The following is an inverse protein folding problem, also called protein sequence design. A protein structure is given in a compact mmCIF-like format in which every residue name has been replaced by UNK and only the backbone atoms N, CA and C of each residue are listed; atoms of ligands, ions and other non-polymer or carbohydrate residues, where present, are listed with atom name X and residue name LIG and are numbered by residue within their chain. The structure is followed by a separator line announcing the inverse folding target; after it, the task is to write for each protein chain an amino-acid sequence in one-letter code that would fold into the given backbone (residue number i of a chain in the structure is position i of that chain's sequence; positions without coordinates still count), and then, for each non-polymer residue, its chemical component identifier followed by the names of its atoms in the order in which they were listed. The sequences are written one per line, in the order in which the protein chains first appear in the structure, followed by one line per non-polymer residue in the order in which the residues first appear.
data_IF_218469421132
#
_entry.id   IF_218469421132
#
_cell.length_a   1.000
_cell.length_b   1.000
_cell.length_c   1.000
_cell.angle_alpha   90.00
_cell.angle_beta   90.00
_cell.angle_gamma   90.00
#
_symmetry.space_group_name_H-M   'P 1'
#
loop_
_entity.id
_entity.type
_entity.pdbx_description
1 polymer ?
#
# COMPACT_ATOMS: atom_id res chain seq x y z
N UNK A 1 -3.05 -59.23 33.96
CA UNK A 1 -2.54 -58.74 32.04
C UNK A 1 -0.56 -58.63 32.08
N UNK A 2 -0.45 -59.18 31.09
CA UNK A 2 1.04 -59.88 30.68
C UNK A 2 1.57 -58.65 30.14
N UNK A 3 2.74 -58.56 31.00
CA UNK A 3 4.05 -57.33 30.65
C UNK A 3 4.17 -57.03 29.07
N UNK A 4 4.35 -58.18 28.21
CA UNK A 4 3.76 -57.90 26.44
C UNK A 4 2.91 -56.96 26.37
N UNK A 5 1.47 -56.99 27.06
CA UNK A 5 0.52 -56.22 26.48
C UNK A 5 0.87 -54.50 26.82
N UNK A 6 1.40 -54.50 27.89
CA UNK A 6 1.57 -53.00 28.42
C UNK A 6 2.68 -52.15 27.39
N UNK A 7 3.52 -53.30 26.96
CA UNK A 7 4.47 -52.64 26.22
C UNK A 7 4.39 -52.48 24.62
N UNK A 8 3.39 -53.50 23.99
CA UNK A 8 2.67 -52.57 22.95
C UNK A 8 1.87 -51.58 22.96
N UNK A 9 1.25 -51.30 23.82
CA UNK A 9 0.36 -50.36 24.19
C UNK A 9 0.82 -48.52 24.26
N UNK A 10 2.02 -48.79 25.11
CA UNK A 10 3.08 -48.10 25.26
C UNK A 10 3.81 -47.75 23.68
N UNK A 11 4.28 -48.41 23.11
CA UNK A 11 4.96 -48.49 21.68
C UNK A 11 3.86 -47.89 20.80
N UNK A 12 2.82 -48.02 20.67
CA UNK A 12 1.73 -47.64 19.72
C UNK A 12 1.32 -46.28 20.49
N UNK A 13 1.20 -45.93 21.51
CA UNK A 13 1.05 -44.55 21.70
C UNK A 13 2.06 -43.37 21.41
N UNK A 14 3.38 -44.12 21.46
CA UNK A 14 4.53 -43.21 20.88
C UNK A 14 4.61 -42.99 19.52
N UNK A 15 4.28 -43.84 18.80
CA UNK A 15 3.86 -43.52 17.72
C UNK A 15 2.95 -42.68 17.31
N UNK A 16 1.92 -42.75 17.66
CA UNK A 16 0.43 -42.01 17.81
C UNK A 16 0.98 -40.24 17.94
N UNK A 17 1.52 -40.08 19.17
CA UNK A 17 1.79 -39.03 19.64
C UNK A 17 3.11 -37.99 18.88
N UNK A 18 3.85 -39.18 18.21
CA UNK A 18 4.82 -38.24 17.04
C UNK A 18 4.39 -38.16 15.76
N UNK A 19 3.48 -39.20 15.60
CA UNK A 19 2.69 -38.88 14.10
C UNK A 19 1.32 -37.38 14.41
N UNK A 20 1.31 -37.35 15.51
CA UNK A 20 1.04 -36.02 15.62
C UNK A 20 1.07 -34.81 15.99
N UNK A 21 2.20 -34.67 16.19
CA UNK A 21 3.25 -33.73 16.09
C UNK A 21 3.73 -33.46 15.41
N UNK A 22 4.27 -34.34 14.21
CA UNK A 22 4.66 -33.85 12.98
C UNK A 22 3.46 -33.47 12.31
N UNK A 23 2.15 -34.03 12.53
CA UNK A 23 0.78 -33.03 11.81
C UNK A 23 0.57 -31.72 12.68
N UNK A 24 0.81 -31.41 13.71
CA UNK A 24 0.91 -30.28 14.14
C UNK A 24 1.89 -29.32 13.65
N UNK A 25 3.13 -29.87 13.26
CA UNK A 25 4.62 -29.08 12.46
C UNK A 25 4.27 -28.57 11.17
N UNK A 26 3.27 -29.11 10.70
CA UNK A 26 3.11 -29.00 8.69
C UNK A 26 1.45 -27.55 8.70
N UNK A 27 0.90 -27.58 10.21
CA UNK A 27 -0.19 -27.22 10.19
C UNK A 27 0.25 -25.37 10.75
N UNK A 28 1.33 -24.99 11.19
CA UNK A 28 1.84 -23.71 11.32
C UNK A 28 2.99 -23.55 10.55
N UNK A 29 3.01 -23.90 9.94
CA UNK A 29 4.41 -23.71 8.57
C UNK A 29 3.44 -23.63 7.28
N UNK A 30 2.22 -22.47 7.59
CA UNK A 30 2.44 -21.46 6.44
C UNK A 30 3.31 -20.72 6.70
N UNK A 31 4.44 -20.66 5.97
CA UNK A 31 5.40 -19.97 6.46
C UNK A 31 4.79 -18.51 6.23
N UNK A 32 5.26 -17.51 7.22
CA UNK A 32 4.83 -16.26 8.04
C UNK A 32 5.43 -15.37 6.27
N UNK A 33 5.12 -15.15 5.68
CA UNK A 33 5.95 -14.15 4.68
C UNK A 33 6.00 -12.62 5.01
N UNK A 34 7.46 -12.48 5.02
CA UNK A 34 7.89 -10.98 6.11
C UNK A 34 7.07 -10.21 5.09
N UNK A 35 6.72 -9.30 6.20
CA UNK A 35 5.96 -7.89 5.45
C UNK A 35 6.43 -7.30 4.07
N UNK A 36 7.96 -7.30 4.32
CA UNK A 36 8.23 -6.57 2.50
C UNK A 36 8.51 -8.01 1.70
N UNK A 37 7.81 -8.98 1.76
CA UNK A 37 7.85 -9.89 0.89
C UNK A 37 6.29 -9.80 0.76
N UNK A 38 5.35 -9.76 1.13
CA UNK A 38 4.33 -9.16 0.98
C UNK A 38 3.63 -8.58 0.20
N UNK A 39 4.54 -6.72 0.66
CA UNK A 39 4.95 -6.23 -0.13
C UNK A 39 5.18 -6.37 -1.99
N UNK A 40 6.15 -6.92 -1.95
CA UNK A 40 6.51 -6.98 -3.22
C UNK A 40 6.03 -7.96 -3.65
N UNK A 41 5.16 -9.08 -3.56
CA UNK A 41 4.37 -9.97 -3.85
C UNK A 41 2.85 -8.92 -4.58
N UNK A 42 2.40 -7.97 -3.63
CA UNK A 42 1.85 -7.27 -4.26
C UNK A 42 2.01 -6.77 -4.94
N UNK A 43 2.87 -5.81 -5.16
CA UNK A 43 3.32 -4.99 -6.46
C UNK A 43 3.34 -5.73 -8.13
N UNK A 44 3.64 -7.02 -7.69
CA UNK A 44 4.15 -8.25 -8.90
C UNK A 44 2.88 -8.41 -9.28
N UNK A 45 2.01 -8.89 -8.38
CA UNK A 45 0.56 -8.99 -8.07
C UNK A 45 -0.30 -7.97 -9.57
N UNK A 46 -0.06 -6.82 -9.07
CA UNK A 46 -0.64 -5.99 -9.38
C UNK A 46 -0.17 -5.58 -11.05
N UNK A 47 1.08 -6.08 -11.01
CA UNK A 47 1.75 -5.80 -12.29
C UNK A 47 1.51 -7.21 -13.47
N UNK A 48 0.43 -8.16 -12.37
CA UNK A 48 0.31 -9.44 -13.89
C UNK A 48 -0.74 -8.84 -14.71
N UNK A 49 -1.84 -8.17 -14.10
CA UNK A 49 -2.80 -8.28 -15.38
C UNK A 49 -2.51 -6.99 -16.18
N UNK A 50 -2.74 -7.00 -17.60
CA UNK A 50 -2.72 -6.21 -18.76
C UNK A 50 -3.00 -4.66 -18.24
N UNK A 51 -4.17 -4.75 -17.11
CA UNK A 51 -4.73 -3.50 -16.68
C UNK A 51 -5.78 -3.72 -15.72
N UNK A 52 -5.65 -3.07 -14.63
CA UNK A 52 -6.56 -2.85 -13.70
C UNK A 52 -7.18 -1.39 -13.93
N UNK A 53 -8.25 -1.45 -12.80
CA UNK A 53 -8.88 -0.35 -12.61
C UNK A 53 -8.85 0.55 -10.93
N UNK A 54 -9.04 1.61 -10.75
CA UNK A 54 -8.29 2.43 -9.66
C UNK A 54 -9.75 3.18 -9.16
N UNK A 55 -9.99 3.79 -7.71
CA UNK A 55 -10.73 4.44 -7.46
C UNK A 55 -9.47 5.55 -6.50
N UNK A 56 -9.64 6.54 -6.40
CA UNK A 56 -8.37 7.80 -5.80
C UNK A 56 -9.79 8.49 -5.27
N UNK A 57 -9.33 8.96 -4.03
CA UNK A 57 -10.12 9.77 -3.16
C UNK A 57 -9.29 10.74 -1.60
N UNK A 58 -8.81 12.13 -2.79
CA UNK A 58 -7.87 13.25 -2.13
C UNK A 58 -8.90 14.01 -0.96
N UNK A 59 -8.27 13.66 0.67
CA UNK A 59 -8.83 14.76 1.47
C UNK A 59 -7.65 15.92 2.31
N UNK A 60 -8.39 16.76 2.90
CA UNK A 60 -7.23 17.80 3.68
C UNK A 60 -6.77 18.78 2.67
N UNK A 61 -7.14 18.29 1.07
CA UNK A 61 -7.39 19.34 -0.14
C UNK A 61 -7.98 20.36 0.09
N UNK A 62 -7.91 21.76 0.03
CA UNK A 62 -9.27 22.78 -0.54
C UNK A 62 -10.35 22.12 -1.38
N UNK A 63 -9.75 21.19 -2.13
CA UNK A 63 -10.94 20.58 -3.14
C UNK A 63 -10.67 18.96 -2.93
N UNK A 64 -11.60 18.86 -2.25
CA UNK A 64 -11.97 17.14 -2.33
C UNK A 64 -12.41 16.71 -3.60
N UNK A 65 -11.02 15.69 -4.09
CA UNK A 65 -11.47 14.95 -5.40
C UNK A 65 -11.60 13.96 -5.51
N UNK A 66 -12.72 13.59 -6.18
CA UNK A 66 -12.94 12.07 -6.29
C UNK A 66 -12.50 11.47 -7.61
N UNK A 67 -11.64 10.69 -8.05
CA UNK A 67 -11.54 10.07 -9.09
C UNK A 67 -11.34 8.64 -9.63
N UNK A 68 -11.76 8.41 -10.85
CA UNK A 68 -11.46 6.73 -11.20
C UNK A 68 -10.83 6.85 -12.80
N UNK A 69 -9.56 5.50 -12.52
CA UNK A 69 -8.56 5.27 -13.15
C UNK A 69 -8.89 4.22 -14.18
N UNK A 70 -7.72 3.82 -14.71
CA UNK A 70 -7.56 2.76 -15.25
C UNK A 70 -5.78 2.40 -15.51
N UNK A 71 -5.03 1.98 -15.08
CA UNK A 71 -3.74 1.34 -15.69
C UNK A 71 -3.63 0.63 -16.56
N UNK A 72 -3.20 0.71 -18.00
CA UNK A 72 -3.16 -0.39 -18.98
C UNK A 72 -1.20 -0.71 -19.68
N UNK A 73 -1.11 -1.43 -19.71
CA UNK A 73 0.43 -2.15 -19.78
C UNK A 73 1.32 -1.67 -19.49
N UNK A 74 0.46 -1.18 -17.58
CA UNK A 74 2.13 -1.50 -16.66
C UNK A 74 2.48 0.68 -16.62
N UNK A 75 2.17 1.42 -18.02
CA UNK A 75 2.53 2.46 -17.57
C UNK A 75 1.19 3.66 -17.92
N UNK A 76 0.52 3.00 -18.87
CA UNK A 76 -0.51 3.92 -19.51
C UNK A 76 -1.37 4.24 -18.40
N UNK A 77 -1.70 5.10 -17.50
CA UNK A 77 -2.22 5.88 -17.15
C UNK A 77 -3.33 6.24 -17.96
N UNK A 78 -4.54 5.93 -17.36
CA UNK A 78 -6.10 7.19 -18.08
C UNK A 78 -7.16 6.90 -16.75
N UNK A 79 -7.27 8.14 -16.72
CA UNK A 79 -8.17 8.75 -15.88
C UNK A 79 -9.74 8.90 -16.40
N UNK A 80 -10.47 7.83 -16.06
CA UNK A 80 -11.69 7.39 -16.60
C UNK A 80 -12.94 9.06 -15.82
N UNK A 81 -12.80 10.09 -15.55
CA UNK A 81 -13.48 10.84 -14.70
C UNK A 81 -13.81 11.25 -13.29
N UNK A 82 -13.85 12.31 -12.99
CA UNK A 82 -14.17 12.69 -11.21
C UNK A 82 -15.52 12.74 -11.62
N UNK A 83 -15.88 12.30 -10.08
CA UNK A 83 -17.48 12.08 -9.81
C UNK A 83 -18.54 12.92 -10.00
N UNK A 84 -18.23 14.29 -11.02
CA UNK A 84 -19.19 15.06 -11.38
C UNK A 84 -19.55 14.77 -12.87
N UNK A 85 -18.95 13.70 -13.62
CA UNK A 85 -18.46 13.74 -14.96
C UNK A 85 -18.18 13.74 -16.09
N UNK A 86 -17.53 15.04 -15.20
CA UNK A 86 -16.58 15.40 -15.90
C UNK A 86 -15.17 14.94 -17.04
N UNK A 87 -15.10 14.47 -18.45
CA UNK A 87 -14.32 13.60 -18.90
C UNK A 87 -12.92 13.99 -17.99
N UNK A 88 -12.06 13.30 -17.34
CA UNK A 88 -11.10 13.85 -17.59
C UNK A 88 -9.71 14.02 -18.40
N UNK A 89 -9.23 14.95 -18.74
CA UNK A 89 -9.01 15.42 -20.14
C UNK A 89 -7.83 14.99 -20.04
N UNK A 90 -7.50 13.61 -20.79
CA UNK A 90 -5.94 13.31 -21.04
C UNK A 90 -6.01 13.08 -22.73
N UNK A 91 -5.85 14.80 -23.01
CA UNK A 91 -6.32 15.52 -24.53
C UNK A 91 -5.15 16.09 -24.97
N UNK A 92 -4.61 16.95 -24.67
CA UNK A 92 -3.35 17.36 -24.68
C UNK A 92 -3.49 19.10 -23.77
N UNK A 93 -2.18 18.48 -22.59
CA UNK A 93 -1.34 19.21 -22.18
C UNK A 93 -1.88 19.90 -20.49
N UNK A 94 -3.02 19.28 -20.27
CA UNK A 94 -3.59 19.62 -18.38
C UNK A 94 -2.97 18.42 -17.81
N UNK A 95 -1.72 18.55 -17.57
CA UNK A 95 -0.77 17.61 -16.27
C UNK A 95 -1.19 17.53 -15.07
N UNK A 96 -2.30 17.01 -14.63
CA UNK A 96 -2.33 17.13 -13.33
C UNK A 96 -1.57 16.45 -12.62
N UNK A 97 -0.76 17.46 -12.08
CA UNK A 97 0.49 16.97 -11.06
C UNK A 97 1.52 15.41 -11.67
N UNK A 98 2.31 16.18 -12.41
CA UNK A 98 3.42 15.03 -12.82
C UNK A 98 3.04 13.37 -12.44
N UNK A 99 3.00 13.09 -14.16
CA UNK A 99 2.43 11.68 -14.17
C UNK A 99 2.53 10.76 -13.44
N UNK A 100 4.06 10.66 -12.23
CA UNK A 100 4.10 9.46 -11.78
C UNK A 100 3.07 9.57 -10.12
N UNK A 101 2.94 10.83 -9.89
CA UNK A 101 2.32 10.97 -8.58
C UNK A 101 0.95 10.25 -8.02
N UNK A 102 0.17 9.71 -9.08
CA UNK A 102 -1.15 9.56 -9.17
C UNK A 102 -1.70 8.24 -9.91
N UNK A 103 -0.07 7.26 -10.04
CA UNK A 103 -0.15 6.24 -10.88
C UNK A 103 0.26 5.09 -9.85
N UNK A 104 -1.26 4.39 -9.09
CA UNK A 104 -0.73 3.71 -7.92
C UNK A 104 0.31 2.66 -8.00
N UNK A 105 0.56 2.08 -9.54
CA UNK A 105 1.99 1.09 -9.98
C UNK A 105 3.05 1.60 -9.34
N UNK A 106 3.37 2.92 -9.89
CA UNK A 106 4.72 3.63 -9.72
C UNK A 106 4.80 4.17 -8.38
N UNK A 107 3.89 4.54 -7.85
CA UNK A 107 3.78 4.62 -6.18
C UNK A 107 4.21 3.21 -5.21
N UNK A 108 3.59 2.34 -5.62
CA UNK A 108 4.06 1.31 -5.04
C UNK A 108 5.26 0.78 -4.74
N UNK A 109 5.84 0.49 -6.98
CA UNK A 109 6.96 0.47 -6.87
C UNK A 109 8.25 1.12 -5.91
N UNK A 110 8.15 2.19 -6.26
CA UNK A 110 8.47 3.56 -5.61
C UNK A 110 8.94 3.19 -4.06
N UNK A 111 7.91 2.98 -3.43
CA UNK A 111 7.94 2.25 -2.02
C UNK A 111 8.52 0.99 -1.63
N UNK A 112 8.17 0.35 -2.63
CA UNK A 112 9.39 -0.96 -2.50
C UNK A 112 10.72 -0.79 -2.37
N UNK A 113 11.15 -0.22 -3.16
CA UNK A 113 12.20 0.55 -3.18
C UNK A 113 12.91 1.14 -1.97
N UNK A 114 11.81 2.29 -1.95
CA UNK A 114 12.33 3.41 -0.78
C UNK A 114 11.76 3.00 0.58
N UNK A 115 10.94 2.43 1.03
CA UNK A 115 10.34 2.40 2.22
C UNK A 115 11.73 1.82 3.14
N UNK A 116 11.96 2.98 4.23
CA UNK A 116 12.77 2.77 5.59
C UNK A 116 11.89 1.68 7.01
N UNK A 117 10.62 1.77 6.86
CA UNK A 117 10.35 0.36 7.15
C UNK A 117 8.96 0.50 6.27
N UNK A 118 9.19 -1.30 6.79
CA UNK A 118 7.59 -1.82 6.81
C UNK A 118 7.12 -3.05 7.43
N UNK A 119 6.04 -2.85 8.54
CA UNK A 119 5.92 -3.66 9.27
C UNK A 119 4.02 -4.33 9.25
N UNK A 120 4.22 -5.19 9.34
CA UNK A 120 2.51 -5.88 9.65
C UNK A 120 1.44 -5.29 10.63
N UNK A 121 0.83 -5.29 10.60
CA UNK A 121 -0.05 -4.52 11.83
C UNK A 121 -0.90 -6.16 11.75
N UNK A 122 -0.65 -6.58 12.72
CA UNK A 122 -0.94 -8.00 12.96
C UNK A 122 -2.60 -8.07 13.94
N UNK A 123 -2.79 -6.57 14.76
CA UNK A 123 -3.98 -5.95 15.30
C UNK A 123 -5.20 -5.90 14.44
N UNK A 124 -4.78 -5.75 12.93
CA UNK A 124 -5.89 -5.12 11.92
C UNK A 124 -5.65 -6.95 10.71
N UNK A 125 -4.72 -7.36 10.65
CA UNK A 125 -4.32 -8.26 9.29
C UNK A 125 -5.20 -9.80 10.80
N UNK A 126 -5.75 -10.67 9.18
CA UNK A 126 -6.78 -11.86 9.51
C UNK A 126 -5.94 -12.74 8.87
N UNK A 127 -6.68 -13.66 8.17
CA UNK A 127 -6.34 -14.86 7.66
C UNK A 127 -6.30 -14.53 5.86
N UNK A 128 -7.28 -13.77 5.37
CA UNK A 128 -7.74 -13.09 4.42
C UNK A 128 -7.11 -12.09 3.54
N UNK A 129 -6.88 -11.33 4.14
CA UNK A 129 -6.15 -9.79 4.39
C UNK A 129 -4.58 -9.76 5.49
N UNK A 130 -3.95 -9.08 4.78
CA UNK A 130 -1.96 -8.75 5.46
C UNK A 130 -2.55 -6.58 5.33
N UNK A 131 -2.47 -6.28 6.29
CA UNK A 131 -2.25 -5.08 6.94
C UNK A 131 -0.68 -4.60 6.77
N UNK A 132 -0.45 -3.72 5.94
CA UNK A 132 1.20 -3.41 6.27
C UNK A 132 1.13 -1.98 6.16
N UNK A 133 1.65 -1.51 7.14
CA UNK A 133 2.15 -0.16 7.42
C UNK A 133 3.72 0.18 6.94
N UNK A 134 3.82 1.20 5.98
CA UNK A 134 4.85 1.35 5.48
C UNK A 134 5.20 3.52 5.67
N UNK A 135 6.54 3.36 6.13
CA UNK A 135 7.25 4.49 6.29
C UNK A 135 8.46 4.84 5.15
N UNK A 136 8.29 5.81 4.68
CA UNK A 136 8.79 5.78 3.42
C UNK A 136 10.22 7.05 4.54
N UNK A 137 11.16 6.97 3.91
CA UNK A 137 12.69 8.06 3.94
C UNK A 137 11.73 9.41 4.43
N UNK A 138 12.00 10.13 4.96
CA UNK A 138 11.83 11.16 5.55
C UNK A 138 12.13 12.59 4.37
N UNK A 139 13.46 12.32 3.64
CA UNK A 139 14.21 13.16 2.76
C UNK A 139 13.19 12.89 1.61
N UNK A 140 12.90 11.72 0.95
CA UNK A 140 12.05 11.20 0.20
C UNK A 140 10.52 11.73 0.15
N UNK A 141 10.13 11.65 1.64
CA UNK A 141 8.58 12.11 1.51
C UNK A 141 8.53 13.45 0.92
N UNK A 142 9.72 14.59 1.67
CA UNK A 142 9.89 15.95 1.14
C UNK A 142 10.38 16.13 -0.03
N UNK A 143 10.68 15.26 -0.79
CA UNK A 143 11.38 15.42 -2.13
C UNK A 143 9.74 15.13 -3.02
N UNK A 144 9.36 14.05 -2.88
CA UNK A 144 8.10 13.73 -3.61
C UNK A 144 7.23 14.68 -3.37
N UNK A 145 6.75 15.53 -2.13
CA UNK A 145 5.90 16.34 -2.01
C UNK A 145 6.28 18.07 -2.44
N UNK A 146 7.58 18.03 -2.73
CA UNK A 146 7.87 19.47 -3.63
C UNK A 146 7.75 18.83 -4.89
N UNK A 147 8.10 18.19 -5.46
CA UNK A 147 7.29 17.68 -6.95
C UNK A 147 5.83 17.71 -6.92
N UNK A 148 4.92 17.01 -6.02
CA UNK A 148 3.33 17.44 -5.98
C UNK A 148 2.85 18.76 -6.24
N UNK A 149 3.50 18.97 -5.20
CA UNK A 149 3.18 21.15 -4.91
C UNK A 149 3.39 21.60 -5.63
N UNK A 150 4.48 21.80 -6.92
CA UNK A 150 4.76 22.25 -7.78
C UNK A 150 4.08 21.65 -8.96
N UNK A 151 3.70 20.85 -8.91
CA UNK A 151 2.58 20.37 -10.30
C UNK A 151 1.45 20.93 -10.09
N UNK A 152 0.86 21.08 -8.86
CA UNK A 152 -0.60 21.18 -8.11
C UNK A 152 -0.26 22.66 -8.52
N UNK A 153 0.51 23.90 -9.03
CA UNK A 153 0.77 25.00 -9.46
C UNK A 153 0.17 25.77 -8.29
N UNK A 154 0.78 24.66 -6.89
CA UNK A 154 0.69 25.43 -5.56
C UNK A 154 2.13 25.71 -5.39
N UNK A 155 2.64 26.98 -6.20
CA UNK A 155 4.17 27.45 -5.95
C UNK A 155 4.44 27.47 -4.19
N UNK A 156 4.93 26.95 -3.81
CA UNK A 156 5.71 27.39 -2.74
C UNK A 156 6.22 28.94 -2.93
N UNK A 157 5.44 29.82 -2.39
CA UNK A 157 5.86 31.18 -2.84
C UNK A 157 6.93 31.18 -1.83
N UNK A 158 7.99 32.06 -2.17
CA UNK A 158 8.80 32.64 -1.36
C UNK A 158 8.63 32.97 0.33
N UNK A 159 6.76 33.01 0.57
CA UNK A 159 6.89 33.38 2.16
C UNK A 159 6.40 32.25 2.75
N UNK A 160 5.54 30.50 1.51
CA UNK A 160 5.36 29.87 2.20
C UNK A 160 6.11 28.63 1.99
N UNK A 161 7.65 28.87 1.69
CA UNK A 161 8.11 27.11 1.37
C UNK A 161 7.70 25.92 2.59
N UNK A 162 7.96 24.53 1.76
CA UNK A 162 7.85 23.19 2.62
C UNK A 162 8.77 23.11 3.43
N UNK A 163 8.95 23.26 4.81
CA UNK A 163 10.23 22.56 5.46
C UNK A 163 10.12 21.39 5.72
N UNK A 164 8.83 20.60 5.82
CA UNK A 164 9.67 19.21 6.34
C UNK A 164 8.22 18.35 5.61
N UNK A 165 8.01 17.22 5.42
CA UNK A 165 6.65 16.38 4.79
C UNK A 165 6.95 14.91 5.82
N UNK A 166 6.17 14.29 6.58
CA UNK A 166 5.82 13.35 7.01
C UNK A 166 5.16 12.06 6.11
N UNK A 167 5.09 11.41 5.94
CA UNK A 167 4.21 10.21 5.09
C UNK A 167 4.15 8.83 5.54
N UNK A 168 3.05 8.49 5.73
CA UNK A 168 2.64 7.21 5.92
C UNK A 168 1.86 6.51 5.49
N UNK A 169 2.05 5.00 4.62
CA UNK A 169 1.12 4.66 4.36
C UNK A 169 0.60 3.45 4.67
N UNK A 170 -0.78 2.91 4.34
CA UNK A 170 -1.61 1.44 4.92
C UNK A 170 -1.80 1.11 3.80
N UNK A 171 -1.24 0.22 3.32
CA UNK A 171 -1.66 -1.52 2.38
C UNK A 171 -2.07 -2.76 2.69
N UNK A 172 -3.75 -2.61 2.23
CA UNK A 172 -3.85 -3.87 2.69
C UNK A 172 -4.11 -4.55 1.63
N UNK A 173 -3.56 -5.78 1.57
CA UNK A 173 -3.29 -7.09 0.40
C UNK A 173 -4.09 -8.46 0.93
N UNK A 174 -4.61 -8.47 -0.38
CA UNK A 174 -5.53 -10.37 -0.28
C UNK A 174 -4.28 -10.99 -0.47
N UNK A 175 -4.35 -11.79 1.16
CA UNK A 175 -3.06 -12.91 1.37
C UNK A 175 -3.72 -14.24 0.12
N UNK A 176 -4.81 -14.48 -0.31
CA UNK A 176 -5.03 -15.88 -1.30
C UNK A 176 -4.75 -14.73 -2.90
N UNK A 177 -5.21 -14.23 -3.10
CA UNK A 177 -4.21 -13.17 -4.60
C UNK A 177 -3.22 -12.85 -4.54
N UNK A 178 -2.72 -12.20 -3.35
CA UNK A 178 -1.42 -11.47 -3.32
C UNK A 178 -1.22 -10.22 -4.22
N UNK A 179 -2.48 -9.62 -4.26
CA UNK A 179 -2.64 -8.52 -4.77
C UNK A 179 -3.40 -7.10 -3.84
N UNK A 180 -3.05 -5.76 -3.90
CA UNK A 180 -3.32 -4.93 -3.19
C UNK A 180 -5.06 -4.88 -3.59
N UNK A 181 -5.22 -4.26 -2.28
CA UNK A 181 -7.15 -3.91 -2.18
C UNK A 181 -7.36 -2.56 -1.56
N UNK A 182 -6.52 -1.79 -0.89
CA UNK A 182 -6.32 -0.86 -0.83
C UNK A 182 -5.04 -0.07 -0.54
N UNK A 183 -4.75 1.10 -0.66
CA UNK A 183 -3.56 1.93 -0.47
C UNK A 183 -3.91 3.08 0.16
N UNK A 184 -3.87 3.61 1.42
CA UNK A 184 -3.79 4.84 1.98
C UNK A 184 -2.74 5.38 2.47
N UNK A 185 -2.47 6.51 1.73
CA UNK A 185 -1.59 7.88 1.78
C UNK A 185 -1.39 8.64 2.91
N UNK A 186 -0.95 8.65 4.13
CA UNK A 186 -1.36 9.88 5.10
C UNK A 186 -0.16 10.69 5.12
N UNK A 187 -0.25 12.37 4.85
CA UNK A 187 0.56 13.15 4.94
C UNK A 187 0.12 13.69 5.68
N UNK A 188 1.48 14.67 6.31
CA UNK A 188 1.96 15.82 7.18
C UNK A 188 2.99 16.87 6.34
N UNK A 189 2.75 18.43 6.45
CA UNK A 189 3.06 18.97 5.45
C UNK A 189 3.20 20.35 6.63
N UNK A 190 5.07 20.33 6.90
CA UNK A 190 4.89 21.93 7.49
C UNK A 190 5.31 22.91 6.51
N UNK A 191 4.81 24.12 6.87
CA UNK A 191 5.48 25.08 5.92
C UNK A 191 5.39 26.03 6.90
N UNK A 192 7.05 27.04 6.54
CA UNK A 192 7.28 28.54 7.12
C UNK A 192 5.79 29.57 6.55
N UNK A 193 5.40 29.73 7.62
CA UNK A 193 4.24 31.15 7.25
C UNK A 193 4.86 32.53 7.98
N UNK A 194 5.64 33.36 7.32
CA UNK A 194 6.09 34.61 7.87
C UNK A 194 6.64 34.21 8.92
N UNK A 195 6.63 34.57 10.23
CA UNK A 195 7.30 34.30 11.27
C UNK A 195 6.73 32.92 12.21
N UNK A 196 5.59 32.25 11.49
CA UNK A 196 5.45 31.29 11.89
C UNK A 196 5.27 29.49 11.32
N UNK A 197 4.60 29.01 11.85
CA UNK A 197 4.48 27.45 10.97
C UNK A 197 3.05 27.29 10.67
N UNK A 198 2.82 26.81 9.61
CA UNK A 198 1.17 25.92 9.46
C UNK A 198 1.56 24.61 9.53
N UNK A 199 0.71 23.90 9.19
CA UNK A 199 0.44 22.96 9.18
C UNK A 199 -0.90 22.29 8.38
N UNK A 200 -0.34 21.19 7.70
CA UNK A 200 -1.61 20.57 6.79
C UNK A 200 -1.47 19.36 6.38
N UNK A 201 -2.28 18.61 6.76
CA UNK A 201 -3.30 16.97 6.77
C UNK A 201 -3.16 16.74 5.62
N UNK A 202 -3.11 16.03 4.82
CA UNK A 202 -3.42 15.30 3.27
C UNK A 202 -3.89 14.18 3.75
N UNK A 203 -5.01 13.27 2.95
CA UNK A 203 -5.15 11.76 2.66
C UNK A 203 -5.36 11.34 1.47
N UNK A 204 -4.39 10.55 0.52
CA UNK A 204 -4.63 9.97 -0.60
C UNK A 204 -5.44 8.34 -0.44
N UNK A 205 -6.23 8.10 -0.60
CA UNK A 205 -6.73 6.49 -0.77
C UNK A 205 -7.12 6.06 -2.02
N UNK A 206 -6.32 5.20 -2.41
CA UNK A 206 -6.25 4.16 -3.82
C UNK A 206 -7.54 3.13 -3.50
N UNK A 207 -8.50 2.77 -4.32
CA UNK A 207 -9.02 1.16 -3.85
C UNK A 207 -8.90 0.56 -5.39
N UNK A 208 -8.38 -0.78 -5.24
CA UNK A 208 -7.76 -1.33 -6.64
C UNK A 208 -9.24 -1.99 -6.65
N UNK A 209 -9.59 -2.24 -7.97
CA UNK A 209 -10.96 -2.76 -8.81
C UNK A 209 -9.98 -4.05 -9.37
N UNK A 210 -9.94 -4.98 -8.60
CA UNK A 210 -8.34 -6.25 -9.08
C UNK A 210 -9.55 -7.77 -9.25
N UNK A 211 -10.81 -7.27 -10.43
CA UNK A 211 -11.42 -8.58 -10.95
C UNK A 211 -10.78 -9.55 -11.09
N UNK A 212 -10.95 -11.10 -10.88
CA UNK A 212 -10.26 -12.34 -11.69
C UNK A 212 -11.19 -12.07 -13.43
#
# INVERSE_FOLDING_TARGET
MSLLVLRKFAQALLVLLATAALLAACAGASAERSPRELLRLAVSGLSAPESYRFALTETGSPRQENWTGEVRRHDGLRLLGAADGAPARTGDGIRIGGEDSYNPSALLEGLLDQAASVRLDEARSDGDEAVLMIEPDASRAAALWSKRLSAEGKRLSPGRPLQAAGMSYELIVDRHRLVPVELTERSRLLFSAGEGRSEEERTLRFRFDTKP
#
